data_IF_836449347324
#
_entry.id   IF_836449347324
#
_cell.length_a   1.000
_cell.length_b   1.000
_cell.length_c   1.000
_cell.angle_alpha   90.00
_cell.angle_beta   90.00
_cell.angle_gamma   90.00
#
_symmetry.space_group_name_H-M   'P 1'
#
loop_
_entity.id
_entity.type
_entity.pdbx_description
1 polymer ?
#
# COMPACT_ATOMS: atom_id res chain seq x y z
N UNK A 1 -6.01 24.79 -13.31
CA UNK A 1 -6.80 25.91 -12.46
C UNK A 1 -6.99 24.98 -11.15
N UNK A 2 -7.06 25.51 -9.82
CA UNK A 2 -7.36 25.35 -8.17
C UNK A 2 -8.24 25.39 -7.77
N UNK A 3 -9.23 24.57 -7.42
CA UNK A 3 -10.55 25.18 -6.84
C UNK A 3 -10.46 26.17 -5.47
N UNK A 4 -10.22 27.07 -5.39
CA UNK A 4 -10.05 28.24 -4.02
C UNK A 4 -10.71 27.74 -2.76
N UNK A 5 -12.34 27.23 -3.10
CA UNK A 5 -13.33 26.65 -1.72
C UNK A 5 -12.21 25.37 -1.43
N UNK A 6 -11.88 24.87 -2.45
CA UNK A 6 -11.25 23.96 -1.75
C UNK A 6 -9.71 23.79 -1.06
N UNK A 7 -9.11 24.61 -1.52
CA UNK A 7 -7.93 25.72 -0.82
C UNK A 7 -8.21 25.78 1.01
N UNK A 8 -9.15 26.50 0.84
CA UNK A 8 -9.65 27.49 2.13
C UNK A 8 -10.25 26.02 2.93
N UNK A 9 -11.08 25.34 2.33
CA UNK A 9 -11.02 24.48 3.54
C UNK A 9 -10.02 23.41 3.91
N UNK A 10 -9.35 23.01 3.36
CA UNK A 10 -8.00 22.60 3.48
C UNK A 10 -7.12 23.69 4.82
N UNK A 11 -7.35 24.63 4.39
CA UNK A 11 -6.51 25.25 5.76
C UNK A 11 -7.31 25.59 6.64
N UNK A 12 -8.73 25.55 6.62
CA UNK A 12 -9.28 25.76 7.68
C UNK A 12 -9.30 24.01 8.99
N UNK A 13 -9.01 23.65 7.95
CA UNK A 13 -8.41 21.61 8.54
C UNK A 13 -7.03 21.58 8.86
N UNK A 14 -6.38 22.74 8.66
CA UNK A 14 -4.71 22.19 9.09
C UNK A 14 -4.23 21.50 8.29
N UNK A 15 -4.78 21.28 6.82
CA UNK A 15 -3.70 20.31 5.93
C UNK A 15 -2.75 20.82 4.98
N UNK A 16 -1.64 20.32 4.96
CA UNK A 16 -1.08 21.31 4.05
C UNK A 16 -1.28 20.65 2.43
N UNK A 17 -1.71 21.59 1.48
CA UNK A 17 -1.56 21.27 0.76
C UNK A 17 -0.24 20.54 -0.54
N UNK A 18 0.04 19.68 -0.85
CA UNK A 18 1.13 19.42 -1.83
C UNK A 18 0.88 19.03 -3.55
N UNK A 19 1.28 19.34 -4.19
CA UNK A 19 1.29 19.24 -5.78
C UNK A 19 2.50 18.27 -6.33
N UNK A 20 2.17 17.17 -6.95
CA UNK A 20 2.65 16.71 -8.19
C UNK A 20 3.49 17.73 -9.17
N UNK A 21 4.94 17.34 -9.76
CA UNK A 21 4.90 17.89 -10.74
C UNK A 21 4.14 17.96 -12.07
N UNK A 22 4.31 19.02 -13.29
CA UNK A 22 2.97 18.87 -13.94
C UNK A 22 3.76 17.72 -14.96
N UNK A 23 2.20 16.78 -15.24
CA UNK A 23 2.95 15.78 -16.25
C UNK A 23 3.63 14.58 -15.85
N UNK A 24 4.00 14.18 -14.29
CA UNK A 24 4.94 13.17 -13.41
C UNK A 24 4.20 12.40 -12.89
N UNK A 25 3.76 11.24 -13.60
CA UNK A 25 2.77 9.92 -13.01
C UNK A 25 3.67 9.50 -11.59
N UNK A 26 5.03 9.35 -11.70
CA UNK A 26 5.82 8.87 -10.90
C UNK A 26 6.05 9.73 -9.52
N UNK A 27 5.28 10.92 -9.43
CA UNK A 27 5.06 11.52 -7.94
C UNK A 27 3.97 11.01 -7.65
N UNK A 28 2.95 10.25 -7.80
CA UNK A 28 1.63 9.28 -7.41
C UNK A 28 2.21 8.27 -7.22
N UNK A 29 3.06 7.13 -7.17
CA UNK A 29 3.17 5.91 -7.55
C UNK A 29 2.33 5.12 -6.94
N UNK A 30 1.55 5.17 -5.31
CA UNK A 30 1.20 4.58 -4.64
C UNK A 30 -0.59 4.33 -5.48
N UNK A 31 -1.23 5.93 -5.72
CA UNK A 31 -2.63 5.88 -6.48
C UNK A 31 -2.05 5.28 -8.01
N UNK A 32 -1.42 5.26 -8.71
CA UNK A 32 -1.18 4.37 -10.11
C UNK A 32 -1.07 2.94 -9.34
N UNK A 33 -0.32 2.33 -8.56
CA UNK A 33 -0.21 0.99 -8.00
C UNK A 33 -1.85 0.30 -8.32
N UNK A 34 -2.39 1.39 -7.21
CA UNK A 34 -3.71 1.20 -6.74
C UNK A 34 -4.51 0.95 -7.84
N UNK A 35 -4.30 1.73 -8.68
CA UNK A 35 -5.32 1.95 -9.74
C UNK A 35 -4.76 0.60 -11.18
N UNK A 36 -4.18 0.06 -11.35
CA UNK A 36 -3.37 -1.06 -11.85
C UNK A 36 -3.84 -1.95 -11.19
N UNK A 37 -3.92 -2.10 -10.22
CA UNK A 37 -4.32 -3.68 -9.47
C UNK A 37 -6.31 -3.50 -9.51
N UNK A 38 -6.49 -2.38 -9.43
CA UNK A 38 -8.31 -2.44 -9.68
C UNK A 38 -8.60 -3.31 -11.12
N UNK A 39 -7.60 -2.41 -12.65
CA UNK A 39 -8.37 -2.86 -13.70
C UNK A 39 -7.25 -4.42 -14.20
N UNK A 40 -6.28 -4.71 -13.65
CA UNK A 40 -5.86 -6.10 -13.59
C UNK A 40 -6.79 -7.01 -13.74
N UNK A 41 -7.71 -7.16 -12.58
CA UNK A 41 -8.84 -7.61 -12.13
C UNK A 41 -9.78 -8.31 -13.13
N UNK A 42 -10.03 -9.91 -12.79
CA UNK A 42 -10.85 -10.57 -14.41
C UNK A 42 -12.21 -9.82 -13.79
N UNK A 43 -12.64 -8.98 -13.12
CA UNK A 43 -13.86 -8.11 -12.57
C UNK A 43 -13.73 -6.76 -13.13
N UNK A 44 -13.02 -6.71 -13.72
CA UNK A 44 -12.97 -5.20 -13.98
C UNK A 44 -13.70 -5.07 -15.72
N UNK A 45 -14.75 -4.48 -15.65
CA UNK A 45 -15.69 -4.66 -17.42
C UNK A 45 -14.72 -3.50 -18.00
N UNK A 46 -15.18 -4.32 -19.49
CA UNK A 46 -14.28 -2.78 -20.43
C UNK A 46 -14.80 -1.83 -20.10
N UNK A 47 -16.40 -1.75 -19.91
CA UNK A 47 -17.34 -0.29 -19.73
C UNK A 47 -18.31 -0.37 -18.88
N UNK A 48 -18.19 0.73 -17.90
CA UNK A 48 -19.10 0.73 -16.81
C UNK A 48 -20.63 1.25 -17.57
N UNK A 49 -21.63 0.51 -17.53
CA UNK A 49 -22.67 1.13 -18.38
C UNK A 49 -23.33 2.14 -17.89
N UNK A 50 -23.03 2.59 -16.05
CA UNK A 50 -23.49 3.88 -15.82
C UNK A 50 -22.70 4.30 -14.58
N UNK A 51 -22.87 5.48 -14.36
CA UNK A 51 -21.87 5.36 -12.93
C UNK A 51 -22.44 5.03 -11.54
N UNK A 52 -23.44 4.77 -11.23
CA UNK A 52 -24.17 3.55 -10.24
C UNK A 52 -23.42 2.16 -10.39
N UNK A 53 -23.12 1.52 -11.19
CA UNK A 53 -22.36 0.87 -11.91
C UNK A 53 -21.01 0.59 -10.96
N UNK A 54 -20.41 2.01 -11.75
CA UNK A 54 -18.87 1.93 -11.43
C UNK A 54 -18.67 2.00 -9.87
N UNK A 55 -19.66 2.73 -9.22
CA UNK A 55 -19.65 2.94 -7.67
C UNK A 55 -19.59 1.80 -7.45
N UNK A 56 -21.06 0.75 -7.64
CA UNK A 56 -21.53 -0.55 -6.85
C UNK A 56 -19.89 -1.26 -6.81
N UNK A 57 -18.87 -1.25 -8.00
CA UNK A 57 -18.24 -1.63 -8.26
C UNK A 57 -16.83 -1.75 -7.41
N UNK A 58 -16.77 -0.30 -7.39
CA UNK A 58 -15.70 -0.33 -6.71
C UNK A 58 -15.92 0.24 -5.04
N UNK A 59 -16.95 0.01 -4.50
CA UNK A 59 -17.41 -0.13 -2.92
C UNK A 59 -16.59 -1.68 -3.02
N UNK A 60 -17.45 -2.87 -3.94
CA UNK A 60 -16.91 -4.63 -3.65
C UNK A 60 -15.30 -4.08 -3.64
N UNK A 61 -14.82 -3.49 -5.01
CA UNK A 61 -13.36 -3.70 -4.74
C UNK A 61 -12.43 -2.70 -3.82
N UNK A 62 -12.94 -2.11 -3.19
CA UNK A 62 -11.93 -1.29 -2.06
C UNK A 62 -12.80 -1.99 -0.43
N UNK A 63 -13.57 -3.03 -0.75
CA UNK A 63 -13.71 -3.69 0.93
C UNK A 63 -12.86 -4.64 0.80
N UNK A 64 -12.60 -5.35 -0.54
CA UNK A 64 -11.37 -6.62 -0.28
C UNK A 64 -10.39 -5.78 -0.71
N UNK A 65 -9.96 -4.86 -1.76
CA UNK A 65 -8.58 -4.84 -1.73
C UNK A 65 -8.01 -4.08 -0.01
N UNK A 66 -9.02 -3.56 1.16
CA UNK A 66 -8.42 -2.75 1.93
C UNK A 66 -8.46 -3.75 3.61
N UNK A 67 -9.67 -5.22 3.44
CA UNK A 67 -10.08 -5.88 4.46
C UNK A 67 -9.31 -6.93 4.10
N UNK A 68 -8.98 -7.59 2.48
CA UNK A 68 -8.80 -9.48 2.41
C UNK A 68 -7.80 -9.35 1.68
N UNK A 69 -7.75 -8.44 0.77
CA UNK A 69 -6.60 -8.48 -0.36
C UNK A 69 -5.11 -8.55 0.89
N UNK A 70 -3.64 -9.42 0.10
CA UNK A 70 -2.63 -9.58 0.98
C UNK A 70 -1.48 -8.93 -0.32
N UNK A 71 -0.94 -7.36 0.38
CA UNK A 71 -0.38 -6.56 -0.13
C UNK A 71 1.23 -7.10 -0.08
N UNK A 72 1.98 -7.36 -1.25
CA UNK A 72 3.24 -7.48 -1.06
C UNK A 72 4.33 -6.24 -0.12
N UNK A 73 3.66 -5.49 -0.80
CA UNK A 73 4.89 -4.02 -0.45
C UNK A 73 4.44 -3.47 1.22
N UNK A 74 3.43 -4.57 1.57
CA UNK A 74 3.18 -4.15 3.25
C UNK A 74 3.05 -5.16 3.91
N UNK A 75 3.86 -6.33 3.27
CA UNK A 75 4.46 -7.61 4.20
C UNK A 75 3.13 -8.43 4.39
N UNK A 76 2.41 -8.47 2.98
CA UNK A 76 1.19 -9.55 2.94
C UNK A 76 0.21 -9.54 3.62
N UNK A 77 0.03 -7.66 4.09
CA UNK A 77 -1.12 -7.77 5.27
C UNK A 77 -2.25 -6.76 4.49
N UNK A 78 -3.79 -6.97 4.80
CA UNK A 78 -4.46 -6.12 4.12
C UNK A 78 -4.10 -4.46 5.24
N UNK A 79 -5.11 -3.57 3.86
CA UNK A 79 -4.13 -2.35 4.66
C UNK A 79 -4.95 -1.97 6.11
N UNK A 80 -6.74 -1.99 6.14
CA UNK A 80 -7.44 -1.11 6.85
C UNK A 80 -7.59 -2.49 8.28
N UNK A 81 -7.76 -3.50 7.70
CA UNK A 81 -7.97 -4.86 8.32
C UNK A 81 -6.43 -5.07 10.09
N UNK A 82 -5.23 -4.75 9.27
CA UNK A 82 -4.15 -5.27 9.96
C UNK A 82 -2.99 -3.95 9.95
N UNK A 83 -2.87 -3.15 9.73
CA UNK A 83 -1.20 -2.22 9.09
C UNK A 83 -2.65 -1.24 9.71
N UNK A 84 -3.74 -0.23 9.44
CA UNK A 84 -4.09 1.00 10.16
C UNK A 84 -4.83 0.02 11.44
N UNK A 85 -4.84 -0.91 11.68
CA UNK A 85 -5.47 -0.96 12.85
C UNK A 85 -4.22 -1.51 14.00
N UNK A 86 -3.66 -1.49 13.33
CA UNK A 86 -1.70 -1.24 14.66
C UNK A 86 -1.62 -3.08 14.81
N UNK A 87 -1.91 -3.91 14.27
CA UNK A 87 -2.00 -5.13 13.79
C UNK A 87 -0.37 -5.56 13.37
N UNK A 88 -0.10 -5.27 12.77
CA UNK A 88 1.10 -5.24 12.05
C UNK A 88 1.98 -6.14 12.38
N UNK A 89 2.73 -5.29 13.75
CA UNK A 89 3.86 -5.92 14.46
C UNK A 89 3.26 -7.17 14.99
N UNK A 90 2.18 -7.32 15.48
CA UNK A 90 1.52 -8.48 15.99
C UNK A 90 1.46 -9.98 15.07
N UNK A 91 1.28 -9.29 14.12
CA UNK A 91 1.08 -10.69 13.01
C UNK A 91 2.14 -10.76 12.21
N UNK A 92 3.63 -10.19 12.43
CA UNK A 92 4.70 -10.28 12.03
C UNK A 92 5.75 -11.22 12.84
N UNK A 93 5.37 -10.86 14.01
CA UNK A 93 6.08 -11.70 15.19
C UNK A 93 5.45 -13.25 15.25
N UNK A 94 4.12 -12.75 15.22
CA UNK A 94 3.37 -14.59 15.20
C UNK A 94 3.82 -15.34 13.99
N UNK A 95 4.15 -14.74 12.65
CA UNK A 95 4.63 -15.31 11.32
C UNK A 95 5.86 -15.52 11.59
N UNK A 96 6.96 -15.23 12.32
CA UNK A 96 7.73 -15.68 12.71
C UNK A 96 8.56 -16.52 13.25
N UNK A 97 7.88 -16.55 14.52
CA UNK A 97 7.32 -18.16 15.11
C UNK A 97 6.92 -19.02 14.43
N UNK A 98 6.29 -18.76 13.56
CA UNK A 98 5.83 -19.96 12.73
C UNK A 98 6.78 -21.16 11.80
N UNK A 99 7.36 -19.59 10.98
CA UNK A 99 8.65 -19.57 10.10
C UNK A 99 9.78 -20.25 11.19
N UNK A 100 10.45 -20.16 12.28
CA UNK A 100 11.52 -20.74 13.17
C UNK A 100 11.12 -22.08 13.56
N UNK A 101 9.54 -22.45 13.65
CA UNK A 101 9.29 -23.95 14.34
C UNK A 101 9.38 -24.46 12.65
N UNK A 102 8.97 -23.93 11.77
CA UNK A 102 9.31 -24.92 10.33
C UNK A 102 11.07 -25.51 9.67
N UNK A 103 11.20 -24.13 10.15
CA UNK A 103 12.94 -24.69 9.65
C UNK A 103 13.49 -25.08 10.47
N UNK A 104 13.00 -25.07 12.11
CA UNK A 104 13.98 -26.13 12.95
C UNK A 104 13.46 -27.76 12.92
N UNK A 105 12.04 -27.77 12.57
CA UNK A 105 11.81 -29.01 11.62
C UNK A 105 12.55 -29.69 10.74
N UNK A 106 12.57 -28.78 9.64
CA UNK A 106 13.12 -29.31 8.49
C UNK A 106 14.00 -28.43 7.99
N UNK A 107 15.52 -27.91 8.44
CA UNK A 107 16.40 -27.45 8.20
C UNK A 107 16.59 -27.69 6.30
N UNK A 108 16.90 -29.18 6.22
CA UNK A 108 17.13 -28.60 4.59
C UNK A 108 16.22 -28.82 3.70
N UNK A 109 15.03 -27.93 3.54
CA UNK A 109 14.11 -27.39 3.03
C UNK A 109 14.40 -25.56 2.53
N UNK A 110 15.16 -25.29 3.54
CA UNK A 110 15.68 -23.75 3.68
C UNK A 110 17.26 -23.80 2.85
N UNK A 111 17.43 -23.44 1.81
CA UNK A 111 19.17 -23.56 0.82
C UNK A 111 19.52 -22.66 1.38
N UNK A 112 19.56 -21.45 2.25
CA UNK A 112 20.13 -20.75 2.36
C UNK A 112 20.94 -20.16 4.10
N UNK A 113 19.50 -20.00 4.26
CA UNK A 113 19.29 -19.25 5.76
C UNK A 113 17.27 -19.72 6.51
N UNK A 114 17.67 -19.37 7.85
CA UNK A 114 16.42 -19.45 8.27
C UNK A 114 15.04 -18.46 7.94
N UNK A 115 14.08 -18.97 7.26
CA UNK A 115 12.99 -18.06 6.60
C UNK A 115 12.67 -16.80 7.45
N UNK A 116 12.66 -15.56 6.95
CA UNK A 116 12.14 -14.52 7.56
C UNK A 116 10.67 -14.03 7.32
N UNK A 117 9.99 -12.99 8.09
CA UNK A 117 8.39 -13.11 8.00
C UNK A 117 8.19 -11.91 6.83
N UNK A 118 7.68 -11.53 5.94
CA UNK A 118 7.78 -10.42 4.92
C UNK A 118 7.81 -9.05 5.58
N UNK A 119 8.79 -7.87 5.81
CA UNK A 119 8.60 -7.02 6.33
C UNK A 119 7.54 -6.23 5.77
N UNK A 120 6.83 -5.39 6.71
CA UNK A 120 5.73 -4.78 6.94
C UNK A 120 6.40 -3.02 6.84
N UNK A 121 5.95 -2.53 6.54
CA UNK A 121 6.13 -0.83 6.21
C UNK A 121 5.79 -0.76 7.23
N UNK A 122 7.06 -0.26 8.26
CA UNK A 122 6.92 0.69 9.65
C UNK A 122 6.32 2.24 9.45
N UNK A 123 5.25 2.51 8.24
CA UNK A 123 4.78 3.70 9.27
C UNK A 123 3.35 4.03 8.21
N UNK A 124 2.83 2.66 7.85
CA UNK A 124 1.72 2.93 6.47
C UNK A 124 1.76 3.51 5.09
N UNK A 125 0.52 3.39 4.25
CA UNK A 125 0.47 3.50 3.24
C UNK A 125 1.20 5.19 2.67
N UNK A 126 1.44 5.66 3.53
CA UNK A 126 1.62 7.32 3.36
C UNK A 126 2.99 7.70 3.76
N UNK A 127 3.96 7.42 4.18
CA UNK A 127 5.12 7.72 4.28
C UNK A 127 5.77 8.48 3.16
N UNK A 128 6.76 9.40 3.42
CA UNK A 128 7.54 10.18 2.16
C UNK A 128 8.42 8.88 2.16
N UNK A 129 8.35 8.28 0.92
CA UNK A 129 9.77 7.56 0.45
C UNK A 129 11.13 8.35 1.15
N UNK A 130 11.67 7.36 1.94
CA UNK A 130 12.96 7.74 2.06
C UNK A 130 13.66 8.07 1.03
N UNK A 131 13.99 9.71 0.76
CA UNK A 131 15.01 9.75 0.11
C UNK A 131 16.54 8.98 0.51
N UNK A 132 17.14 8.24 -0.16
CA UNK A 132 18.23 7.82 0.28
C UNK A 132 19.28 8.55 -0.12
N UNK A 133 19.74 9.26 0.74
CA UNK A 133 20.81 10.57 0.92
C UNK A 133 22.03 9.88 0.33
N UNK A 134 21.76 9.83 -0.95
CA UNK A 134 23.05 10.03 -2.10
C UNK A 134 23.98 11.24 -1.89
N UNK A 135 24.87 10.95 -1.49
CA UNK A 135 25.92 12.18 -0.98
C UNK A 135 26.32 12.50 -2.44
N UNK A 136 26.69 14.15 -2.28
CA UNK A 136 26.97 14.76 -3.57
C UNK A 136 28.07 14.54 -3.72
N UNK A 137 27.96 15.38 -5.19
CA UNK A 137 29.37 15.26 -6.18
C UNK A 137 29.93 16.50 -5.82
N UNK A 138 31.19 16.83 -4.93
CA UNK A 138 32.05 17.36 -5.40
C UNK A 138 32.86 17.60 -6.48
N UNK A 139 33.06 19.10 -6.98
CA UNK A 139 33.82 18.98 -8.07
C UNK A 139 35.08 18.48 -8.97
#
# INVERSE_FOLDING_TARGET
MTAKATGHLLADLGITKTHSRPYQSNDDPYSESQFKTMKYRPEFPDRFGSIQDARAFCRRFFDWYNNRHHHSGIGLLPPKKQVYSGRAVQIHHQRQIVLDAAHARHPNRFVRAAPQAPDHADGGLDQPVRKLAKGGYLN
#
